data_IF_188959032019
#
_entry.id   IF_188959032019
#
_cell.length_a   1.000
_cell.length_b   1.000
_cell.length_c   1.000
_cell.angle_alpha   90.00
_cell.angle_beta   90.00
_cell.angle_gamma   90.00
#
_symmetry.space_group_name_H-M   'P 1'
#
loop_
_entity.id
_entity.type
_entity.pdbx_description
1 polymer ?
#
# COMPACT_ATOMS: atom_id res chain seq x y z
N UNK A 1 37.17 -32.17 -11.58
CA UNK A 1 36.53 -31.00 -11.03
C UNK A 1 35.01 -30.24 -11.68
N UNK A 2 34.03 -30.36 -11.92
CA UNK A 2 33.47 -29.80 -12.73
C UNK A 2 32.46 -28.96 -12.00
N UNK A 3 32.83 -27.65 -12.68
CA UNK A 3 32.18 -26.69 -12.27
C UNK A 3 30.98 -26.17 -12.84
N UNK A 4 29.72 -26.76 -12.47
CA UNK A 4 28.41 -26.41 -12.64
C UNK A 4 28.62 -24.78 -12.05
N UNK A 5 28.57 -23.99 -13.10
CA UNK A 5 27.93 -22.80 -13.28
C UNK A 5 26.62 -22.76 -12.92
N UNK A 6 25.95 -22.10 -11.94
CA UNK A 6 24.93 -21.62 -11.32
C UNK A 6 24.00 -20.66 -11.97
N UNK A 7 23.64 -21.00 -13.03
CA UNK A 7 22.72 -19.49 -14.39
C UNK A 7 21.64 -19.30 -12.69
N UNK A 8 21.81 -17.79 -12.49
CA UNK A 8 20.64 -17.03 -11.80
C UNK A 8 19.41 -17.63 -12.20
N UNK A 9 18.80 -16.78 -10.95
CA UNK A 9 17.32 -17.34 -10.86
C UNK A 9 16.81 -16.94 -11.72
N UNK A 10 15.92 -16.86 -12.76
CA UNK A 10 15.09 -16.75 -14.07
C UNK A 10 14.31 -15.57 -12.98
N UNK A 11 14.09 -14.70 -13.37
CA UNK A 11 13.06 -13.37 -12.63
C UNK A 11 11.47 -14.09 -13.06
N UNK A 12 10.90 -14.14 -12.17
CA UNK A 12 9.31 -14.65 -12.14
C UNK A 12 8.93 -12.86 -12.36
N UNK A 13 9.07 -12.51 -14.01
CA UNK A 13 7.65 -11.05 -13.97
C UNK A 13 6.38 -11.50 -14.41
N UNK A 14 5.79 -12.78 -13.91
CA UNK A 14 4.60 -12.91 -13.86
C UNK A 14 3.57 -12.23 -12.84
N UNK A 15 4.55 -12.17 -11.75
CA UNK A 15 3.85 -11.81 -10.59
C UNK A 15 3.37 -10.58 -11.04
N UNK A 16 2.05 -10.23 -9.86
CA UNK A 16 1.72 -8.73 -9.28
C UNK A 16 1.84 -8.93 -7.85
N UNK A 17 2.60 -7.73 -6.78
CA UNK A 17 2.49 -7.79 -6.10
C UNK A 17 1.92 -6.32 -5.65
N UNK A 18 1.28 -6.37 -4.44
CA UNK A 18 1.18 -5.15 -4.04
C UNK A 18 1.77 -4.75 -2.32
N UNK A 19 2.08 -3.81 -2.11
CA UNK A 19 2.34 -3.93 -0.53
C UNK A 19 1.61 -2.30 -0.41
N UNK A 20 1.20 -1.97 0.88
CA UNK A 20 0.30 -1.15 1.42
C UNK A 20 1.19 -0.60 2.50
N UNK A 21 1.71 0.20 3.07
CA UNK A 21 2.05 1.06 4.09
C UNK A 21 1.34 1.75 4.55
N UNK A 22 0.82 2.10 6.21
CA UNK A 22 -0.32 3.20 6.33
C UNK A 22 0.66 4.19 6.83
N UNK A 23 0.10 5.28 6.88
CA UNK A 23 0.88 6.64 6.49
C UNK A 23 0.93 6.85 8.52
N UNK A 24 1.93 7.34 9.12
CA UNK A 24 2.25 7.60 10.68
C UNK A 24 1.40 6.44 11.36
N UNK A 25 1.10 5.31 11.23
CA UNK A 25 0.03 4.66 11.32
C UNK A 25 -0.58 4.49 12.93
N UNK A 26 0.64 4.31 14.13
CA UNK A 26 -0.05 4.77 15.54
C UNK A 26 -0.48 6.33 15.46
N UNK A 27 -0.10 7.46 14.93
CA UNK A 27 -0.93 8.15 15.50
C UNK A 27 -2.01 8.36 14.27
N UNK A 28 -2.28 7.39 13.40
CA UNK A 28 -3.91 7.34 12.53
C UNK A 28 -4.64 6.84 13.37
N UNK A 29 -4.15 6.04 14.31
CA UNK A 29 -5.08 5.29 15.29
C UNK A 29 -5.61 6.02 16.27
N UNK A 30 -4.43 6.88 17.01
CA UNK A 30 -5.06 7.82 17.71
C UNK A 30 -5.86 8.60 16.78
N UNK A 31 -5.51 9.48 16.19
CA UNK A 31 -6.43 10.53 15.36
C UNK A 31 -7.98 9.84 15.19
N UNK A 32 -8.26 8.62 14.55
CA UNK A 32 -9.28 7.94 14.43
C UNK A 32 -10.02 7.74 15.78
N UNK A 33 -9.53 7.52 16.87
CA UNK A 33 -10.20 7.29 18.62
C UNK A 33 -10.77 9.24 19.06
N UNK A 34 -9.59 9.62 18.05
CA UNK A 34 -9.69 11.02 19.14
C UNK A 34 -9.86 12.40 17.66
N UNK A 35 -10.62 12.52 16.78
CA UNK A 35 -10.40 13.16 15.60
C UNK A 35 -10.12 14.60 15.88
N UNK A 36 -10.18 15.19 17.68
CA UNK A 36 -9.93 16.72 17.39
C UNK A 36 -8.37 16.56 17.32
N UNK A 37 -7.47 15.61 17.40
CA UNK A 37 -6.22 15.51 16.60
C UNK A 37 -5.69 15.36 15.54
N UNK A 38 -6.72 14.93 14.17
CA UNK A 38 -6.65 15.13 13.26
C UNK A 38 -5.74 16.56 12.39
N UNK A 39 -6.25 17.57 13.19
CA UNK A 39 -6.00 18.98 12.41
C UNK A 39 -4.72 19.71 13.77
N UNK A 40 -4.06 19.09 14.27
CA UNK A 40 -2.87 19.62 15.61
C UNK A 40 -1.76 18.34 15.12
N UNK A 41 -0.67 19.08 15.80
CA UNK A 41 0.62 18.69 15.13
C UNK A 41 0.62 17.49 16.60
N UNK A 42 0.90 16.07 16.28
CA UNK A 42 0.85 14.84 16.88
C UNK A 42 2.36 13.89 17.17
N UNK A 43 2.48 14.11 18.29
CA UNK A 43 4.02 12.73 18.77
C UNK A 43 3.19 11.70 19.30
N UNK A 44 3.36 10.21 18.91
CA UNK A 44 3.25 9.21 19.60
C UNK A 44 4.65 8.74 20.33
N UNK A 45 4.56 8.83 21.44
CA UNK A 45 5.77 8.92 22.55
C UNK A 45 5.81 7.35 23.05
N UNK A 46 7.04 7.00 23.36
CA UNK A 46 7.46 5.69 23.64
C UNK A 46 8.81 5.87 24.82
N UNK A 47 8.28 6.06 26.07
CA UNK A 47 9.24 6.42 26.99
C UNK A 47 9.56 8.31 26.76
N UNK A 48 10.87 8.60 26.21
CA UNK A 48 11.38 10.05 25.89
C UNK A 48 11.86 9.61 24.44
N UNK A 49 11.12 9.01 23.58
CA UNK A 49 11.49 9.22 22.25
C UNK A 49 10.02 9.24 21.17
N UNK A 50 9.85 10.14 20.34
CA UNK A 50 8.78 9.74 19.60
C UNK A 50 8.74 8.01 18.53
N UNK A 51 7.90 7.33 18.76
CA UNK A 51 7.88 6.10 18.11
C UNK A 51 7.24 6.67 16.66
N UNK A 52 6.13 7.48 16.46
CA UNK A 52 6.24 8.30 15.55
C UNK A 52 4.93 9.81 15.37
N UNK A 53 5.00 10.34 14.42
CA UNK A 53 4.53 11.62 14.04
C UNK A 53 3.52 12.06 13.41
N UNK A 54 2.57 12.61 13.17
CA UNK A 54 1.53 13.12 12.00
C UNK A 54 2.34 14.03 11.24
N UNK A 55 1.47 14.10 9.95
CA UNK A 55 1.92 15.06 8.89
C UNK A 55 1.96 16.37 8.94
N UNK A 56 0.82 16.79 10.45
CA UNK A 56 1.47 17.90 10.94
C UNK A 56 2.47 18.51 12.14
N UNK A 57 3.18 17.42 12.07
CA UNK A 57 3.98 17.64 13.49
C UNK A 57 5.56 17.35 12.26
N UNK A 58 5.74 16.75 11.06
CA UNK A 58 6.40 16.14 10.30
C UNK A 58 6.91 17.74 9.24
N UNK A 59 5.43 18.58 9.08
CA UNK A 59 5.60 19.83 8.13
C UNK A 59 6.56 20.95 9.16
N UNK A 60 6.19 20.60 10.47
CA UNK A 60 7.21 21.33 10.95
C UNK A 60 8.48 20.84 11.95
N UNK A 61 9.20 19.79 11.26
CA UNK A 61 10.23 19.47 11.37
C UNK A 61 10.09 18.63 12.48
N UNK A 62 9.63 17.96 12.88
CA UNK A 62 9.37 16.76 13.98
C UNK A 62 9.51 15.62 13.33
N UNK A 63 10.39 14.46 13.43
CA UNK A 63 10.30 13.48 12.97
C UNK A 63 10.62 12.24 13.72
N UNK A 64 10.13 10.91 12.92
CA UNK A 64 10.38 9.33 14.01
C UNK A 64 11.41 9.49 14.46
N UNK A 65 11.58 9.28 15.78
CA UNK A 65 12.94 8.43 16.37
C UNK A 65 13.52 9.86 17.09
N UNK A 66 12.86 10.92 17.01
CA UNK A 66 13.14 11.77 17.85
C UNK A 66 13.10 11.83 19.67
N UNK A 67 14.00 12.93 20.20
CA UNK A 67 13.81 12.98 22.02
C UNK A 67 12.46 13.47 21.48
N UNK A 68 11.66 13.05 22.66
CA UNK A 68 10.34 14.47 23.23
C UNK A 68 11.11 15.78 23.58
N UNK A 69 12.00 15.66 24.32
CA UNK A 69 13.03 17.12 24.60
C UNK A 69 13.35 18.05 23.37
N UNK A 70 13.71 17.00 22.50
CA UNK A 70 14.17 18.14 20.82
C UNK A 70 12.53 18.38 20.26
N UNK A 71 11.90 17.40 20.33
CA UNK A 71 10.33 17.63 19.26
C UNK A 71 9.96 19.02 20.10
N UNK A 72 9.51 18.88 21.58
CA UNK A 72 8.85 19.85 21.89
C UNK A 72 9.63 21.21 21.84
N UNK A 73 11.03 21.57 21.52
CA UNK A 73 11.99 22.72 21.50
C UNK A 73 11.35 22.82 19.56
N UNK A 74 11.32 22.24 18.84
CA UNK A 74 10.92 22.09 17.39
C UNK A 74 9.37 22.89 17.66
N UNK A 75 8.54 22.11 18.05
CA UNK A 75 7.09 22.25 18.10
C UNK A 75 6.40 21.83 19.56
N UNK A 76 6.73 23.73 20.72
CA UNK A 76 6.11 23.88 21.59
C UNK A 76 4.58 23.09 21.62
N UNK A 77 3.42 23.52 20.52
CA UNK A 77 2.67 22.89 20.65
C UNK A 77 2.23 21.49 20.84
N UNK A 78 2.82 20.33 20.24
CA UNK A 78 3.07 19.55 19.62
C UNK A 78 2.33 18.56 21.01
N UNK A 79 0.91 17.91 20.54
CA UNK A 79 0.13 17.05 20.96
C UNK A 79 1.41 15.36 21.69
N UNK A 80 1.52 15.16 22.59
CA UNK A 80 2.17 13.78 23.13
C UNK A 80 1.00 12.79 23.64
N UNK A 81 1.31 11.84 22.92
CA UNK A 81 0.24 11.06 23.51
C UNK A 81 1.04 9.43 23.78
N UNK A 82 0.70 8.57 24.92
CA UNK A 82 1.81 7.55 24.94
C UNK A 82 0.90 6.32 23.97
N UNK A 83 1.89 5.84 23.80
CA UNK A 83 2.38 4.66 22.97
C UNK A 83 2.80 3.58 23.39
N UNK A 84 3.13 3.26 24.44
CA UNK A 84 3.38 2.26 25.32
C UNK A 84 2.76 0.94 25.55
N UNK A 85 1.18 0.98 25.48
CA UNK A 85 0.22 0.27 25.28
C UNK A 85 0.12 -0.46 23.64
N UNK A 86 0.60 -1.30 22.98
CA UNK A 86 0.06 -1.91 21.87
C UNK A 86 -0.39 -2.45 21.19
N UNK A 87 -1.82 -2.69 22.20
CA UNK A 87 -3.11 -3.76 22.19
C UNK A 87 -3.59 -3.19 21.17
N UNK A 88 -3.93 -1.47 21.13
CA UNK A 88 -4.43 -1.10 20.14
C UNK A 88 -4.05 -0.33 18.70
N UNK A 89 -2.53 -0.93 18.62
CA UNK A 89 -2.18 -0.75 17.42
C UNK A 89 -2.51 -1.75 16.43
N UNK A 90 -2.04 -2.98 17.46
CA UNK A 90 -1.68 -4.46 16.72
C UNK A 90 -3.49 -5.00 16.59
N UNK A 91 -4.12 -4.32 17.18
CA UNK A 91 -5.83 -4.59 16.87
C UNK A 91 -6.86 -4.35 15.96
N UNK A 92 -6.39 -2.78 15.33
CA UNK A 92 -6.76 -2.02 14.24
C UNK A 92 -5.72 -2.45 13.10
N UNK A 93 -4.35 -3.34 13.15
CA UNK A 93 -3.39 -3.75 12.34
C UNK A 93 -4.13 -5.25 11.92
N UNK A 94 -4.89 -6.22 12.55
CA UNK A 94 -5.34 -7.23 12.45
C UNK A 94 -6.52 -6.91 11.46
N UNK A 95 -7.13 -5.96 11.73
CA UNK A 95 -8.95 -5.53 11.17
C UNK A 95 -8.21 -5.22 9.80
N UNK A 96 -7.66 -4.41 9.45
CA UNK A 96 -7.43 -3.79 8.53
C UNK A 96 -6.38 -4.83 7.63
N UNK A 97 -5.31 -5.54 8.35
CA UNK A 97 -4.97 -7.02 7.39
C UNK A 97 -5.87 -8.17 6.90
N UNK A 98 -6.86 -8.72 7.81
CA UNK A 98 -7.93 -9.58 7.34
C UNK A 98 -9.06 -8.55 6.50
N UNK A 99 -8.96 -7.47 6.27
CA UNK A 99 -9.63 -6.50 5.15
C UNK A 99 -8.89 -6.66 3.82
N UNK A 100 -7.54 -6.31 3.84
CA UNK A 100 -6.84 -6.93 2.38
C UNK A 100 -6.99 -8.24 2.23
N UNK A 101 -6.84 -8.89 3.21
CA UNK A 101 -6.62 -10.53 2.95
C UNK A 101 -8.07 -10.99 2.07
N UNK A 102 -9.34 -10.26 2.41
CA UNK A 102 -10.36 -11.06 1.71
C UNK A 102 -10.04 -10.14 0.17
N UNK A 103 -9.39 -9.89 -0.19
CA UNK A 103 -9.69 -9.70 -1.84
C UNK A 103 -8.02 -10.55 -2.35
N UNK A 104 -7.25 -11.29 -1.75
CA UNK A 104 -6.33 -12.41 -1.71
C UNK A 104 -7.07 -13.44 -2.38
N UNK A 105 -7.24 -14.20 -3.62
CA UNK A 105 -7.90 -15.05 -3.85
C UNK A 105 -7.04 -16.44 -3.79
N UNK A 106 -5.42 -15.96 -3.96
CA UNK A 106 -4.53 -17.43 -3.84
C UNK A 106 -4.06 -17.25 -2.03
N UNK A 107 -4.74 -16.37 -1.18
CA UNK A 107 -5.15 -16.14 -0.20
C UNK A 107 -2.76 -16.00 0.76
N UNK A 108 -1.97 -15.38 -0.34
CA UNK A 108 -0.72 -15.24 -0.60
C UNK A 108 -0.89 -13.44 0.47
N UNK A 109 -0.82 -13.30 1.93
CA UNK A 109 -0.87 -11.74 2.02
C UNK A 109 0.17 -11.84 2.95
N UNK A 110 1.25 -11.17 3.33
CA UNK A 110 2.02 -11.10 4.00
C UNK A 110 1.84 -10.05 5.14
N UNK A 111 2.29 -9.92 6.32
CA UNK A 111 2.80 -8.63 7.17
C UNK A 111 3.80 -8.33 7.70
N UNK A 112 4.39 -7.33 7.38
CA UNK A 112 5.52 -7.03 8.08
C UNK A 112 5.44 -5.85 9.23
N UNK A 113 5.61 -5.93 10.29
CA UNK A 113 5.41 -5.05 11.47
C UNK A 113 3.67 -5.06 11.82
N UNK A 114 3.49 -3.52 12.19
CA UNK A 114 1.86 -3.41 12.16
C UNK A 114 0.80 -3.08 10.95
N UNK A 115 2.20 -2.01 10.10
CA UNK A 115 1.58 -1.29 9.47
C UNK A 115 2.07 -0.91 8.07
N UNK A 116 2.51 -2.57 7.56
CA UNK A 116 2.84 -2.79 6.13
C UNK A 116 2.61 -4.02 5.65
N UNK A 117 1.54 -4.59 4.44
CA UNK A 117 0.94 -5.72 3.84
C UNK A 117 1.35 -5.85 3.01
N UNK A 118 2.03 -7.52 2.47
CA UNK A 118 2.61 -7.63 1.31
C UNK A 118 1.20 -8.52 1.03
N UNK A 119 0.65 -8.26 -0.63
CA UNK A 119 -0.32 -9.25 -1.24
C UNK A 119 0.27 -9.46 -2.70
N UNK A 120 0.26 -10.67 -2.98
CA UNK A 120 0.39 -11.33 -4.18
C UNK A 120 -0.94 -11.26 -5.22
N UNK A 121 -1.19 -10.51 -5.77
CA UNK A 121 -2.74 -10.18 -6.49
C UNK A 121 -2.59 -11.01 -8.18
N UNK A 122 -1.76 -11.47 -8.15
CA UNK A 122 -1.40 -12.43 -9.12
C UNK A 122 -2.66 -13.05 -10.26
N UNK A 123 -3.22 -13.28 -9.30
CA UNK A 123 -4.58 -14.60 -9.92
C UNK A 123 -5.64 -13.89 -10.39
N UNK A 124 -6.01 -12.23 -9.33
CA UNK A 124 -7.04 -11.54 -9.45
C UNK A 124 -6.71 -10.90 -10.75
N UNK A 125 -5.91 -10.86 -11.14
CA UNK A 125 -5.12 -9.63 -11.89
C UNK A 125 -5.45 -10.33 -13.66
N UNK A 126 -4.58 -11.95 -13.46
CA UNK A 126 -4.56 -12.72 -14.72
C UNK A 126 -6.35 -13.17 -14.71
N UNK A 127 -7.16 -13.25 -14.34
CA UNK A 127 -8.59 -13.19 -14.41
C UNK A 127 -8.93 -12.05 -15.10
N UNK A 128 -8.79 -11.07 -14.28
CA UNK A 128 -9.15 -9.64 -15.09
C UNK A 128 -8.80 -9.43 -16.44
N UNK A 129 -7.35 -9.80 -16.69
CA UNK A 129 -6.60 -9.40 -17.88
C UNK A 129 -7.36 -10.34 -19.19
N UNK A 130 -8.36 -11.38 -18.90
CA UNK A 130 -8.96 -12.49 -19.56
C UNK A 130 -10.32 -11.65 -20.22
N UNK A 131 -10.83 -11.32 -18.65
CA UNK A 131 -12.19 -10.44 -19.07
C UNK A 131 -11.83 -8.78 -19.70
N UNK A 132 -11.10 -8.57 -19.67
CA UNK A 132 -10.84 -6.75 -20.39
C UNK A 132 -11.47 -6.85 -21.87
N UNK A 133 -12.00 -6.25 -22.47
CA UNK A 133 -12.21 -5.75 -23.27
C UNK A 133 -10.89 -4.44 -24.17
N UNK A 134 -9.97 -5.19 -24.89
CA UNK A 134 -8.58 -4.35 -25.69
C UNK A 134 -9.42 -3.22 -26.71
N UNK A 135 -10.74 -3.37 -27.10
CA UNK A 135 -11.34 -2.40 -28.37
C UNK A 135 -11.86 -1.13 -27.13
N UNK A 136 -11.78 -1.40 -25.53
CA UNK A 136 -12.70 -0.48 -25.19
C UNK A 136 -12.35 -0.27 -23.76
N UNK A 137 -11.05 0.41 -23.94
CA UNK A 137 -9.95 0.53 -21.99
C UNK A 137 -10.42 1.14 -22.03
N UNK A 138 -11.66 2.27 -21.75
CA UNK A 138 -11.81 3.72 -21.11
C UNK A 138 -12.59 3.04 -20.07
N UNK A 139 -13.62 2.44 -21.02
CA UNK A 139 -14.99 1.91 -19.56
C UNK A 139 -14.86 0.27 -19.69
N UNK A 140 -13.76 0.34 -18.66
CA UNK A 140 -13.64 -1.22 -18.44
C UNK A 140 -14.02 -1.33 -17.26
N UNK A 141 -14.45 -2.96 -16.67
CA UNK A 141 -15.22 -3.48 -15.55
C UNK A 141 -13.63 -3.93 -14.98
N UNK A 142 -13.45 -3.67 -13.67
CA UNK A 142 -12.71 -4.57 -12.93
C UNK A 142 -13.28 -5.62 -11.65
N UNK A 143 -13.52 -6.80 -12.24
CA UNK A 143 -14.03 -8.23 -11.07
C UNK A 143 -13.43 -8.32 -9.81
N UNK A 144 -13.84 -8.13 -9.10
CA UNK A 144 -13.79 -8.83 -7.72
C UNK A 144 -13.94 -10.21 -7.43
N UNK A 145 -15.27 -10.85 -8.05
CA UNK A 145 -15.36 -12.17 -7.52
C UNK A 145 -15.88 -12.76 -8.94
N UNK A 146 -15.26 -14.10 -8.50
CA UNK A 146 -15.05 -14.95 -9.60
C UNK A 146 -16.49 -15.61 -9.56
N UNK A 147 -17.17 -16.12 -8.88
CA UNK A 147 -18.85 -16.36 -9.16
C UNK A 147 -19.75 -14.91 -9.51
N UNK A 148 -19.72 -13.86 -8.86
CA UNK A 148 -20.57 -12.78 -9.52
C UNK A 148 -19.81 -11.65 -10.11
N UNK A 149 -20.25 -11.06 -10.82
CA UNK A 149 -19.35 -10.41 -12.16
C UNK A 149 -19.86 -8.96 -11.68
N UNK A 150 -20.69 -8.69 -11.37
CA UNK A 150 -21.52 -7.88 -10.71
C UNK A 150 -20.82 -7.10 -9.19
N UNK A 151 -19.88 -7.88 -8.95
CA UNK A 151 -19.09 -7.34 -7.43
C UNK A 151 -17.78 -7.07 -8.10
N UNK A 152 -17.56 -5.51 -8.83
CA UNK A 152 -16.41 -4.92 -8.92
C UNK A 152 -16.44 -3.37 -9.25
N UNK A 153 -15.63 -2.46 -9.63
CA UNK A 153 -15.38 -1.58 -10.12
C UNK A 153 -15.27 -0.94 -11.47
N UNK A 154 -15.45 0.11 -11.96
CA UNK A 154 -15.37 1.05 -13.22
C UNK A 154 -14.17 1.59 -13.10
N UNK A 155 -13.07 1.09 -14.03
CA UNK A 155 -11.96 1.53 -13.81
C UNK A 155 -11.54 2.05 -15.75
N UNK A 156 -10.60 3.25 -15.95
CA UNK A 156 -10.42 4.04 -17.39
C UNK A 156 -8.82 3.10 -16.86
N UNK A 157 -9.01 2.00 -17.91
CA UNK A 157 -7.60 1.25 -17.88
C UNK A 157 -6.52 1.67 -19.53
N UNK A 158 -6.79 2.88 -19.98
CA UNK A 158 -5.88 3.56 -20.74
C UNK A 158 -5.10 4.61 -20.02
N UNK A 159 -4.80 4.27 -18.75
CA UNK A 159 -3.11 4.57 -17.82
C UNK A 159 -3.22 4.08 -16.75
N UNK A 160 -1.50 4.04 -15.93
CA UNK A 160 -1.63 3.44 -14.56
C UNK A 160 -2.50 4.17 -13.90
N UNK A 161 -3.15 3.37 -12.62
CA UNK A 161 -3.80 4.48 -11.55
C UNK A 161 -2.75 4.58 -10.54
N UNK A 162 -2.30 6.50 -10.15
CA UNK A 162 -1.25 6.60 -10.00
C UNK A 162 0.28 7.59 -10.63
N UNK A 163 1.14 7.31 -10.08
CA UNK A 163 2.52 7.52 -10.11
C UNK A 163 3.07 6.16 -10.77
N UNK A 164 3.74 6.60 -11.82
CA UNK A 164 5.07 5.60 -12.73
C UNK A 164 6.24 5.71 -12.29
N UNK A 165 6.85 5.08 -11.40
CA UNK A 165 8.64 5.26 -11.79
C UNK A 165 9.74 4.83 -12.63
N UNK A 166 10.34 5.47 -13.31
CA UNK A 166 11.30 5.01 -14.25
C UNK A 166 10.51 5.77 -15.96
N UNK A 167 11.12 5.87 -16.79
CA UNK A 167 11.40 6.33 -18.16
C UNK A 167 10.76 4.96 -18.59
N UNK A 168 9.40 5.64 -19.55
CA UNK A 168 8.86 4.70 -20.82
C UNK A 168 10.02 4.48 -21.85
N UNK A 169 10.43 3.67 -22.19
CA UNK A 169 11.58 3.34 -23.28
C UNK A 169 10.13 3.87 -24.54
N UNK A 170 10.04 4.77 -25.42
CA UNK A 170 8.90 5.02 -26.09
C UNK A 170 8.56 3.87 -27.53
N UNK A 171 9.61 2.97 -27.59
CA UNK A 171 9.33 1.87 -28.39
C UNK A 171 8.81 0.84 -28.29
N UNK A 172 8.30 -0.26 -27.23
CA UNK A 172 7.73 -1.03 -27.30
C UNK A 172 6.15 -0.69 -27.31
N UNK A 173 5.24 -1.80 -28.06
CA UNK A 173 4.18 -1.68 -28.55
C UNK A 173 3.59 -2.23 -27.18
N UNK A 174 2.46 -0.97 -26.89
CA UNK A 174 1.38 -2.03 -25.51
C UNK A 174 0.77 -2.61 -25.86
N UNK A 175 0.48 -3.10 -27.02
CA UNK A 175 -0.63 -4.36 -27.03
C UNK A 175 -0.02 -5.67 -26.70
N UNK A 176 1.39 -6.05 -26.76
CA UNK A 176 1.74 -6.98 -26.46
C UNK A 176 2.59 -7.34 -25.41
N UNK A 177 2.94 -6.12 -24.61
CA UNK A 177 3.10 -6.12 -23.21
C UNK A 177 2.80 -6.53 -21.85
N UNK A 178 2.57 -7.90 -21.97
CA UNK A 178 1.59 -8.81 -20.51
C UNK A 178 2.12 -7.98 -19.38
N UNK A 179 3.33 -7.55 -19.18
CA UNK A 179 3.83 -7.22 -17.73
C UNK A 179 3.18 -5.63 -17.52
N UNK A 180 3.54 -5.01 -18.59
CA UNK A 180 2.57 -3.39 -18.15
C UNK A 180 1.36 -3.60 -17.82
N UNK A 181 0.63 -4.77 -18.74
CA UNK A 181 -1.45 -4.68 -18.74
C UNK A 181 -1.45 -5.09 -17.07
N UNK A 182 -0.91 -6.17 -16.80
CA UNK A 182 -0.56 -6.81 -14.95
C UNK A 182 -0.36 -5.78 -14.12
N UNK A 183 0.49 -4.80 -14.57
CA UNK A 183 1.22 -3.41 -13.59
C UNK A 183 -0.50 -2.62 -13.63
N UNK A 184 -0.58 -2.05 -15.08
CA UNK A 184 -1.85 -1.51 -15.29
C UNK A 184 -3.03 -2.10 -14.22
N UNK A 185 -3.79 -3.38 -14.51
CA UNK A 185 -4.84 -3.80 -13.65
C UNK A 185 -4.51 -4.08 -12.16
N UNK A 186 -3.41 -4.54 -11.75
CA UNK A 186 -2.87 -3.81 -10.20
C UNK A 186 -2.90 -2.72 -9.93
N UNK A 187 -2.59 -1.61 -10.01
CA UNK A 187 -2.31 -0.53 -10.43
C UNK A 187 -4.10 0.62 -9.67
N UNK A 188 -4.73 -0.32 -10.65
CA UNK A 188 -6.20 0.24 -10.35
C UNK A 188 -6.97 -0.52 -9.21
N UNK A 189 -6.77 -1.74 -9.23
CA UNK A 189 -6.80 -2.55 -7.47
C UNK A 189 -6.37 -1.90 -6.34
N UNK A 190 -4.72 -1.82 -6.64
CA UNK A 190 -4.18 -1.16 -5.70
C UNK A 190 -4.94 0.41 -5.21
N UNK A 191 -5.33 1.27 -5.88
CA UNK A 191 -5.62 2.06 -5.74
C UNK A 191 -7.87 2.17 -5.49
N UNK A 192 -8.57 1.39 -5.83
CA UNK A 192 -9.54 0.72 -5.10
C UNK A 192 -9.19 0.18 -4.07
N UNK A 193 -8.19 -0.51 -3.35
CA UNK A 193 -8.47 -1.11 -1.94
C UNK A 193 -7.66 -0.01 -1.13
N UNK A 194 -7.48 0.89 -1.43
CA UNK A 194 -6.79 2.47 -0.92
C UNK A 194 -8.09 3.47 -0.42
N UNK A 195 -8.83 3.42 -1.62
CA UNK A 195 -9.57 4.30 -1.12
C UNK A 195 -10.64 3.47 -0.71
N UNK A 196 -10.70 2.54 -0.62
CA UNK A 196 -11.98 1.39 0.65
C UNK A 196 -11.03 1.89 1.94
N UNK A 197 -9.64 1.32 2.01
CA UNK A 197 -9.21 1.72 3.26
C UNK A 197 -9.15 3.14 4.00
N UNK A 198 -9.26 4.18 3.51
CA UNK A 198 -9.45 5.40 3.06
C UNK A 198 -11.30 5.89 3.82
N UNK A 199 -12.01 5.11 3.00
CA UNK A 199 -13.38 5.30 3.49
C UNK A 199 -14.23 4.71 4.02
N UNK A 200 -13.45 3.16 4.30
CA UNK A 200 -14.43 2.25 5.38
C UNK A 200 -13.73 2.44 6.60
N UNK A 201 -12.33 2.73 6.73
CA UNK A 201 -11.78 2.85 8.14
C UNK A 201 -10.79 3.86 8.39
N UNK A 202 -11.03 5.18 7.49
CA UNK A 202 -10.36 6.41 8.03
C UNK A 202 -9.03 6.12 8.02
N UNK A 203 -8.04 5.25 7.54
CA UNK A 203 -7.05 4.95 7.35
C UNK A 203 -6.47 5.47 5.84
N UNK A 204 -5.00 5.88 5.63
CA UNK A 204 -4.04 6.09 4.71
C UNK A 204 -3.34 5.37 4.63
N UNK A 205 -2.69 4.98 3.80
CA UNK A 205 -1.51 4.48 3.06
C UNK A 205 -1.10 4.73 1.87
N UNK A 206 0.22 4.81 1.76
CA UNK A 206 1.01 4.49 0.39
C UNK A 206 0.70 3.43 -0.29
N UNK A 207 0.87 3.08 -1.25
CA UNK A 207 0.87 1.46 -2.24
C UNK A 207 1.86 1.39 -3.44
N UNK A 208 2.66 0.01 -3.30
CA UNK A 208 3.83 0.29 -4.13
C UNK A 208 3.36 -1.09 -5.39
N UNK A 209 2.89 -1.17 -6.44
CA UNK A 209 2.71 -1.96 -7.36
C UNK A 209 4.15 -2.74 -7.95
N UNK A 210 4.40 -3.83 -7.80
CA UNK A 210 5.54 -4.22 -8.77
C UNK A 210 5.65 -6.13 -9.33
N UNK A 211 6.47 -6.57 -10.03
CA UNK A 211 6.98 -7.69 -9.95
C UNK A 211 7.28 -8.92 -8.86
N UNK A 212 7.91 -8.03 -7.81
CA UNK A 212 8.13 -8.92 -6.33
C UNK A 212 8.86 -7.65 -5.65
N UNK A 213 8.58 -8.34 -4.35
CA UNK A 213 8.78 -7.84 -2.66
C UNK A 213 9.47 -6.21 -2.81
N UNK A 214 10.64 -6.96 -3.51
CA UNK A 214 12.06 -5.92 -2.91
C UNK A 214 12.05 -4.35 -3.86
N UNK A 215 11.23 -4.57 -5.31
CA UNK A 215 11.07 -3.34 -5.93
C UNK A 215 9.95 -2.47 -5.34
N UNK A 216 8.80 -3.34 -4.47
CA UNK A 216 7.75 -2.66 -3.91
C UNK A 216 8.27 -1.67 -2.90
N UNK A 217 9.34 -2.44 -2.14
CA UNK A 217 9.90 -1.54 -1.28
C UNK A 217 10.82 -0.51 -1.02
N UNK A 218 11.15 0.10 -2.88
CA UNK A 218 12.27 0.68 -2.92
C UNK A 218 10.75 2.16 -4.01
N UNK A 219 9.59 1.48 -3.85
CA UNK A 219 8.43 2.12 -4.86
C UNK A 219 7.33 3.07 -3.98
N UNK A 220 7.01 2.54 -2.68
CA UNK A 220 6.32 2.45 -1.61
C UNK A 220 6.18 3.82 -0.92
#
# INVERSE_FOLDING_TARGET
>A
MDQSSRKPPKRKEDRVILQFDYDCFYAQVVENRNPALKSRPLGIKQKNILATCNYNARKRGVRKLMLVSEAMEICPELALVEGEDLTPFRDVSKILFNFLRSYSWNNKVERLGFDEVFMDVTDIVDFNMFCINRLSMADSFFCLSREDPEQGFSCDLTSIAGCVIGSRDSGEQLDDNCIYLRLLLGSHLAQHLRLRLETEFSYTSTCGVATNKLLNRTSA
#
